data_IF_058179048171
#
_entry.id   IF_058179048171
#
_cell.length_a   1.000
_cell.length_b   1.000
_cell.length_c   1.000
_cell.angle_alpha   90.00
_cell.angle_beta   90.00
_cell.angle_gamma   90.00
#
_symmetry.space_group_name_H-M   'P 1'
#
loop_
_entity.id
_entity.type
_entity.pdbx_description
1 polymer ?
#
# COMPACT_ATOMS: atom_id res chain seq x y z
N UNK A 1 34.25 -6.94 -13.89
CA UNK A 1 33.69 -6.40 -14.66
C UNK A 1 32.17 -6.77 -14.42
N UNK A 2 31.78 -7.87 -14.21
CA UNK A 2 30.43 -8.27 -14.46
C UNK A 2 29.37 -8.13 -12.88
N UNK A 3 29.72 -7.31 -11.93
CA UNK A 3 29.08 -6.52 -10.98
C UNK A 3 28.75 -5.26 -11.21
N UNK A 4 29.26 -4.46 -11.66
CA UNK A 4 28.81 -3.33 -12.39
C UNK A 4 27.27 -2.76 -13.03
N UNK A 5 27.41 -3.92 -14.41
CA UNK A 5 25.83 -3.76 -15.07
C UNK A 5 24.92 -4.38 -14.35
N UNK A 6 24.95 -5.20 -13.50
CA UNK A 6 23.97 -5.56 -12.45
C UNK A 6 23.18 -4.87 -11.53
N UNK A 7 24.56 -3.82 -10.84
CA UNK A 7 24.47 -2.73 -9.62
C UNK A 7 23.54 -1.49 -10.40
N UNK A 8 23.92 -1.55 -12.21
CA UNK A 8 23.00 -0.34 -12.99
C UNK A 8 21.94 -0.49 -12.89
N UNK A 9 21.52 -1.87 -13.08
CA UNK A 9 20.26 -2.50 -13.56
C UNK A 9 19.43 -2.19 -11.77
N UNK A 10 19.78 -2.86 -11.05
CA UNK A 10 18.91 -2.77 -9.75
C UNK A 10 19.25 -1.07 -9.35
N UNK A 11 19.88 0.00 -10.04
CA UNK A 11 19.91 1.35 -9.70
C UNK A 11 18.92 1.75 -10.49
N UNK A 12 18.50 1.34 -11.63
CA UNK A 12 17.49 1.87 -12.40
C UNK A 12 16.39 0.93 -12.11
N UNK A 13 16.01 0.19 -11.62
CA UNK A 13 14.86 -0.34 -11.39
C UNK A 13 14.25 0.21 -9.94
N UNK A 14 15.49 0.67 -9.01
CA UNK A 14 14.57 0.95 -7.39
C UNK A 14 15.21 2.57 -7.89
N UNK A 15 15.90 3.71 -8.35
CA UNK A 15 15.67 4.45 -8.28
C UNK A 15 13.96 5.63 -8.59
N UNK A 16 13.52 4.91 -9.60
CA UNK A 16 11.95 5.32 -9.48
C UNK A 16 11.15 5.08 -8.52
N UNK A 17 11.22 3.66 -8.02
CA UNK A 17 10.54 3.73 -6.61
C UNK A 17 10.65 4.47 -5.13
N UNK A 18 12.16 5.15 -5.31
CA UNK A 18 13.10 5.82 -4.61
C UNK A 18 13.22 7.39 -4.59
N UNK A 19 12.24 7.51 -6.00
CA UNK A 19 12.34 9.26 -6.23
C UNK A 19 11.85 10.22 -5.28
N UNK A 20 12.62 11.09 -4.53
CA UNK A 20 11.71 11.91 -3.59
C UNK A 20 10.65 13.26 -4.81
N UNK A 21 10.36 12.74 -6.11
CA UNK A 21 9.67 13.46 -6.92
C UNK A 21 9.18 12.38 -7.90
N UNK A 22 8.41 12.89 -8.58
CA UNK A 22 7.63 12.34 -9.95
C UNK A 22 7.40 13.31 -10.79
N UNK A 23 6.97 13.25 -11.76
CA UNK A 23 6.56 14.01 -12.68
C UNK A 23 5.53 13.61 -13.54
N UNK A 24 4.62 14.01 -13.77
CA UNK A 24 3.48 13.62 -14.60
C UNK A 24 2.85 14.93 -15.67
N UNK A 25 2.64 14.50 -16.74
CA UNK A 25 2.27 15.97 -17.64
C UNK A 25 2.99 17.16 -17.12
N UNK A 26 4.48 17.05 -17.10
CA UNK A 26 4.94 19.05 -16.73
C UNK A 26 4.62 19.04 -14.79
N UNK A 27 3.91 18.30 -14.43
CA UNK A 27 3.14 18.33 -12.87
C UNK A 27 4.33 17.54 -11.95
N UNK A 28 5.16 18.60 -10.97
CA UNK A 28 5.59 17.56 -10.09
C UNK A 28 5.00 17.49 -8.95
N UNK A 29 4.73 15.91 -8.64
CA UNK A 29 4.11 15.29 -7.53
C UNK A 29 5.37 14.95 -6.56
N UNK A 30 5.79 15.70 -5.04
CA UNK A 30 6.61 15.30 -3.83
C UNK A 30 6.00 13.47 -3.51
N UNK A 31 7.10 12.76 -3.16
CA UNK A 31 6.54 11.43 -2.54
C UNK A 31 6.00 11.31 -1.67
N UNK A 32 6.09 12.44 -0.50
CA UNK A 32 5.07 12.46 0.72
C UNK A 32 3.66 12.86 0.38
N UNK A 33 3.26 13.45 -0.88
CA UNK A 33 2.07 13.52 -1.00
C UNK A 33 1.33 12.43 -1.57
N UNK A 34 1.73 11.38 -2.84
CA UNK A 34 1.86 10.25 -3.02
C UNK A 34 1.73 9.07 -2.00
N UNK A 35 2.59 9.42 -0.90
CA UNK A 35 2.90 8.30 0.32
C UNK A 35 1.33 9.03 1.45
N UNK A 36 1.22 9.90 1.23
CA UNK A 36 -0.30 10.39 2.11
C UNK A 36 -1.43 9.97 1.37
N UNK A 37 -1.81 9.79 0.29
CA UNK A 37 -2.68 9.84 -0.65
C UNK A 37 -3.70 8.13 -0.51
N UNK A 38 -1.93 7.25 -0.36
CA UNK A 38 -2.27 5.73 -0.35
C UNK A 38 -2.93 5.59 1.03
N UNK A 39 -1.87 6.35 2.23
CA UNK A 39 -2.76 6.46 3.39
C UNK A 39 -4.42 6.82 3.70
N UNK A 40 -4.67 7.61 2.93
CA UNK A 40 -5.90 8.00 2.65
C UNK A 40 -6.68 7.28 2.30
N UNK A 41 -6.52 6.42 1.20
CA UNK A 41 -7.10 5.75 0.23
C UNK A 41 -7.15 3.97 1.10
N UNK A 42 -6.06 3.83 1.93
CA UNK A 42 -6.22 2.91 3.03
C UNK A 42 -7.11 3.12 3.98
N UNK A 43 -7.24 3.82 4.26
CA UNK A 43 -7.74 4.72 5.60
C UNK A 43 -9.86 4.41 5.37
N UNK A 44 -9.86 4.97 3.77
CA UNK A 44 -10.94 5.05 3.81
C UNK A 44 -11.33 3.72 3.43
N UNK A 45 -11.00 2.58 2.89
CA UNK A 45 -11.03 1.36 2.45
C UNK A 45 -11.65 0.76 3.70
N UNK A 46 -10.80 1.00 4.73
CA UNK A 46 -11.14 0.28 6.23
C UNK A 46 -12.71 0.97 6.31
N UNK A 47 -12.92 1.64 6.60
CA UNK A 47 -14.35 2.41 7.07
C UNK A 47 -15.65 1.67 6.62
N UNK A 48 -15.38 0.78 5.46
CA UNK A 48 -16.17 -0.15 4.74
C UNK A 48 -16.70 -1.35 6.02
N UNK A 49 -15.75 -1.50 6.91
CA UNK A 49 -15.35 -2.12 7.85
C UNK A 49 -16.03 -2.11 9.23
N UNK A 50 -16.21 -0.33 9.25
CA UNK A 50 -16.66 -0.16 10.94
C UNK A 50 -17.83 -0.52 11.18
N UNK A 51 -18.22 -0.26 12.20
CA UNK A 51 -19.40 -0.43 12.79
C UNK A 51 -20.21 -0.29 12.34
N UNK A 52 -20.83 1.60 12.03
CA UNK A 52 -21.64 2.39 11.33
C UNK A 52 -21.69 0.99 10.11
N UNK A 53 -20.81 0.71 9.17
CA UNK A 53 -21.01 -0.27 8.48
C UNK A 53 -22.11 -1.33 8.26
N UNK A 54 -22.42 -1.76 9.41
CA UNK A 54 -22.72 -2.94 10.02
C UNK A 54 -24.85 -3.04 10.43
N UNK A 55 -24.06 -1.73 10.18
CA UNK A 55 -26.28 -1.13 10.86
C UNK A 55 -27.27 -1.75 9.89
N UNK A 56 -26.83 -1.98 8.66
CA UNK A 56 -27.82 -2.58 7.59
C UNK A 56 -28.09 -3.96 7.31
N UNK A 57 -27.27 -4.48 8.86
CA UNK A 57 -27.38 -5.84 8.33
C UNK A 57 -28.34 -6.51 9.43
N UNK A 58 -28.65 -8.07 9.55
CA UNK A 58 -29.29 -8.78 10.29
C UNK A 58 -30.81 -8.12 10.44
N UNK A 59 -31.67 -7.69 10.15
CA UNK A 59 -32.93 -6.65 10.35
C UNK A 59 -33.40 -7.36 11.43
N UNK A 60 -33.58 -8.43 10.78
CA UNK A 60 -34.39 -9.44 11.16
C UNK A 60 -34.07 -10.39 12.68
N UNK A 61 -33.00 -10.34 13.21
CA UNK A 61 -31.68 -10.72 14.15
C UNK A 61 -31.33 -10.53 15.20
N UNK A 62 -30.58 -11.28 15.61
CA UNK A 62 -29.64 -10.79 16.76
C UNK A 62 -28.04 -10.25 15.99
N UNK A 63 -27.47 -9.80 17.11
CA UNK A 63 -25.87 -9.22 17.03
C UNK A 63 -24.99 -10.54 16.17
N UNK A 64 -25.22 -11.52 16.77
CA UNK A 64 -24.39 -12.51 16.13
C UNK A 64 -25.26 -12.83 14.35
N UNK A 65 -26.54 -12.87 14.41
CA UNK A 65 -26.92 -12.70 12.82
C UNK A 65 -25.87 -11.40 11.77
N UNK A 66 -26.65 -10.55 12.72
CA UNK A 66 -25.54 -9.11 11.46
C UNK A 66 -24.38 -9.18 11.01
N UNK A 67 -23.96 -9.86 12.17
CA UNK A 67 -22.44 -9.96 12.17
C UNK A 67 -21.29 -10.83 11.35
N UNK A 68 -22.47 -12.37 11.07
CA UNK A 68 -22.70 -13.53 10.07
C UNK A 68 -22.59 -12.83 8.65
N UNK A 69 -23.99 -12.07 8.33
CA UNK A 69 -24.36 -11.69 7.30
C UNK A 69 -23.34 -10.84 6.50
N UNK A 70 -22.93 -9.69 7.67
CA UNK A 70 -22.33 -8.80 7.18
C UNK A 70 -20.71 -9.68 6.78
N UNK A 71 -20.17 -10.45 7.36
CA UNK A 71 -18.63 -11.06 7.27
C UNK A 71 -19.32 -12.05 5.49
N UNK A 72 -20.27 -12.43 5.70
CA UNK A 72 -20.60 -13.54 4.08
C UNK A 72 -20.79 -12.03 2.97
N UNK A 73 -20.88 -11.12 2.61
CA UNK A 73 -20.92 -10.34 2.00
C UNK A 73 -19.84 -9.41 1.88
N UNK A 74 -18.82 -9.29 3.05
CA UNK A 74 -17.73 -8.04 2.72
C UNK A 74 -16.67 -8.83 3.15
N UNK A 75 -17.02 -9.96 4.14
CA UNK A 75 -15.51 -10.63 4.33
C UNK A 75 -14.81 -10.04 5.06
N UNK A 76 -13.53 -10.43 5.61
CA UNK A 76 -12.51 -9.89 6.29
C UNK A 76 -11.79 -8.74 5.73
N UNK A 77 -11.01 -7.52 6.31
CA UNK A 77 -10.46 -6.60 5.50
C UNK A 77 -9.14 -7.14 5.18
N UNK A 78 -8.56 -8.26 6.11
CA UNK A 78 -6.80 -8.64 5.70
C UNK A 78 -6.88 -9.41 4.27
N UNK A 79 -8.38 -9.87 3.89
CA UNK A 79 -8.80 -10.73 3.00
C UNK A 79 -9.05 -9.65 1.06
N UNK A 80 -9.00 -8.55 1.84
CA UNK A 80 -9.35 -7.77 0.84
C UNK A 80 -8.15 -7.00 -0.30
N UNK A 81 -8.41 -7.67 -1.80
CA UNK A 81 -7.53 -7.57 -2.40
C UNK A 81 -6.88 -5.84 -2.89
N UNK A 82 -7.79 -5.14 -2.73
CA UNK A 82 -7.02 -3.95 -2.29
C UNK A 82 -6.20 -2.76 -1.03
N UNK A 83 -6.75 -3.50 0.16
CA UNK A 83 -6.19 -3.46 1.64
C UNK A 83 -4.78 -4.00 1.26
N UNK A 84 -4.86 -5.32 0.75
CA UNK A 84 -3.13 -5.95 0.97
C UNK A 84 -2.57 -5.43 -0.38
N UNK A 85 -3.15 -4.95 -1.69
CA UNK A 85 -2.00 -4.32 -2.67
C UNK A 85 -1.58 -3.08 -1.91
N UNK A 86 -2.58 -1.90 -1.04
CA UNK A 86 -2.03 -1.07 -0.66
C UNK A 86 -0.75 -1.30 0.01
N UNK A 87 -1.13 -1.67 1.03
CA UNK A 87 -0.51 -2.48 2.49
C UNK A 87 1.32 -2.65 2.13
N UNK A 88 1.74 -3.51 0.37
CA UNK A 88 2.12 -4.20 0.05
C UNK A 88 2.70 -2.56 -1.02
N UNK A 89 1.78 -2.25 -0.99
CA UNK A 89 3.29 -1.00 -2.37
C UNK A 89 3.37 -0.28 -1.33
N UNK A 90 3.19 0.28 -0.25
CA UNK A 90 3.73 0.99 1.33
C UNK A 90 5.16 0.15 1.43
N UNK A 91 4.83 -1.30 1.78
CA UNK A 91 6.09 -1.80 2.23
C UNK A 91 7.21 -1.98 1.02
N UNK A 92 6.59 -1.89 0.22
CA UNK A 92 7.76 -2.77 -0.96
C UNK A 92 8.62 -0.84 -1.30
N UNK A 93 7.82 0.15 -1.09
CA UNK A 93 8.25 1.50 -1.40
C UNK A 93 9.45 1.91 0.01
N UNK A 94 9.24 1.31 1.02
CA UNK A 94 10.21 1.08 2.03
C UNK A 94 11.31 0.01 2.01
N UNK A 95 10.76 -1.08 1.83
CA UNK A 95 11.90 -1.83 1.49
C UNK A 95 13.02 -1.58 0.06
N UNK A 96 12.67 -0.85 -0.76
CA UNK A 96 13.51 -0.75 -2.06
C UNK A 96 14.28 1.08 -1.73
N UNK A 97 14.49 1.30 -0.76
CA UNK A 97 15.10 2.37 -0.05
C UNK A 97 16.07 1.69 0.79
N UNK A 98 15.75 1.09 1.91
CA UNK A 98 16.17 0.11 2.79
C UNK A 98 17.53 0.13 1.88
N UNK A 99 17.16 -1.19 0.68
CA UNK A 99 18.24 -2.17 0.00
C UNK A 99 18.86 -1.15 -0.94
N UNK A 100 18.45 -0.16 -1.24
CA UNK A 100 19.17 0.95 -1.86
C UNK A 100 20.76 1.06 -0.88
N UNK A 101 20.15 1.80 0.61
CA UNK A 101 20.65 2.72 1.09
C UNK A 101 21.81 1.12 1.77
N UNK A 102 21.78 0.38 1.79
CA UNK A 102 22.48 -0.70 2.38
C UNK A 102 23.12 -1.07 0.75
N UNK A 103 23.13 -1.26 -0.14
CA UNK A 103 23.95 -1.65 -1.09
C UNK A 103 24.90 -0.07 -1.58
N UNK A 104 24.58 1.20 -1.28
CA UNK A 104 25.38 2.04 -1.65
C UNK A 104 26.17 1.54 -0.38
N UNK A 105 26.25 1.59 0.97
CA UNK A 105 26.99 1.48 2.07
C UNK A 105 28.18 0.29 1.59
N UNK A 106 27.74 -0.60 0.81
CA UNK A 106 28.86 -1.39 0.37
C UNK A 106 29.99 -1.02 -0.58
N UNK A 107 29.98 -0.23 -1.05
CA UNK A 107 29.81 0.31 -2.40
C UNK A 107 31.44 1.61 -2.18
N UNK A 108 31.48 2.38 -1.05
CA UNK A 108 32.32 2.75 0.23
C UNK A 108 32.91 2.54 0.61
#
# INVERSE_FOLDING_TARGET
MVRGMELLERLKKSSGLTSQNFYYNGVRIKRSAVEALDRMRLADAQKEYAATSRISFGIDGDEQVRDADFEAIRGEPEDNDFIIEMQQRLANKKQTAADLTAGLRQLT
#
